data_IF_767251148582
#
_entry.id   IF_767251148582
#
_cell.length_a   1.000
_cell.length_b   1.000
_cell.length_c   1.000
_cell.angle_alpha   90.00
_cell.angle_beta   90.00
_cell.angle_gamma   90.00
#
_symmetry.space_group_name_H-M   'P 1'
#
loop_
_entity.id
_entity.type
_entity.pdbx_description
1 polymer ?
#
# COMPACT_ATOMS: atom_id res chain seq x y z
N UNK A 1 11.02 -10.34 7.18
CA UNK A 1 12.68 -10.31 6.88
C UNK A 1 13.29 -11.48 6.62
N UNK A 2 13.01 -12.50 7.73
CA UNK A 2 13.57 -13.88 7.85
C UNK A 2 13.37 -14.83 6.69
N UNK A 3 11.78 -14.84 6.52
CA UNK A 3 11.82 -15.90 5.71
C UNK A 3 11.54 -15.58 3.91
N UNK A 4 11.94 -14.08 3.55
CA UNK A 4 12.67 -13.15 2.37
C UNK A 4 14.01 -13.69 2.20
N UNK A 5 14.67 -13.53 3.75
CA UNK A 5 16.25 -14.23 3.18
C UNK A 5 16.67 -15.64 3.01
N UNK A 6 15.54 -16.09 3.79
CA UNK A 6 15.92 -17.76 3.20
C UNK A 6 15.21 -18.27 1.68
N UNK A 7 14.24 -17.01 1.17
CA UNK A 7 14.31 -17.20 0.07
C UNK A 7 15.28 -17.06 -0.79
N UNK A 8 15.85 -15.82 -0.56
CA UNK A 8 16.79 -15.43 -1.26
C UNK A 8 18.37 -16.41 -1.43
N UNK A 9 18.59 -16.46 -0.06
CA UNK A 9 19.79 -17.80 0.01
C UNK A 9 19.56 -18.61 -0.43
N UNK A 10 18.25 -19.48 -0.55
CA UNK A 10 17.69 -20.58 -1.41
C UNK A 10 18.04 -20.37 -2.84
N UNK A 11 18.09 -19.22 -3.73
CA UNK A 11 18.55 -19.19 -5.38
C UNK A 11 20.06 -18.17 -5.14
N UNK A 12 20.53 -18.26 -3.89
CA UNK A 12 22.04 -18.14 -4.07
C UNK A 12 22.44 -16.34 -4.52
N UNK A 13 21.57 -15.56 -3.96
CA UNK A 13 21.39 -14.62 -4.09
C UNK A 13 21.10 -13.84 -2.13
N UNK A 14 22.54 -12.88 -1.76
CA UNK A 14 22.99 -12.33 -0.40
C UNK A 14 22.36 -11.16 -0.52
N UNK A 15 21.16 -11.38 0.44
CA UNK A 15 20.59 -9.84 1.11
C UNK A 15 21.06 -9.83 2.73
N UNK A 16 21.44 -8.20 2.53
CA UNK A 16 21.31 -7.71 3.78
C UNK A 16 20.29 -7.02 4.51
N UNK A 17 19.83 -6.89 5.85
CA UNK A 17 18.53 -6.41 5.80
C UNK A 17 18.52 -5.75 7.42
N UNK A 18 19.30 -4.25 7.28
CA UNK A 18 19.84 -3.79 8.39
C UNK A 18 18.00 -2.91 8.50
N UNK A 19 18.13 -3.10 9.93
CA UNK A 19 16.85 -2.76 11.29
C UNK A 19 17.07 -1.03 10.97
N UNK A 20 16.16 -0.24 10.62
CA UNK A 20 15.71 0.94 10.87
C UNK A 20 14.21 1.14 11.97
N UNK A 21 14.01 1.99 12.30
CA UNK A 21 12.75 2.66 12.46
C UNK A 21 11.52 3.00 11.36
N UNK A 22 10.14 3.04 11.67
CA UNK A 22 9.23 3.20 10.19
C UNK A 22 9.61 4.62 9.89
N UNK A 23 9.89 5.27 10.99
CA UNK A 23 9.35 6.94 10.25
C UNK A 23 10.98 7.19 9.10
N UNK A 24 12.13 6.64 9.59
CA UNK A 24 13.56 6.89 8.92
C UNK A 24 13.50 5.70 7.84
N UNK A 25 12.62 4.80 7.49
CA UNK A 25 12.50 3.80 6.38
C UNK A 25 11.57 4.42 5.74
N UNK A 26 10.61 5.25 6.00
CA UNK A 26 9.70 6.22 5.29
C UNK A 26 10.44 7.01 4.51
N UNK A 27 11.45 7.88 5.02
CA UNK A 27 12.42 9.02 4.86
C UNK A 27 13.42 8.29 3.41
N UNK A 28 13.92 6.86 3.92
CA UNK A 28 14.32 6.40 3.04
C UNK A 28 13.61 6.11 1.57
N UNK A 29 12.95 5.34 1.91
CA UNK A 29 11.98 5.19 0.58
C UNK A 29 11.38 6.31 -0.08
N UNK A 30 10.87 7.32 0.10
CA UNK A 30 10.57 8.90 -0.29
C UNK A 30 11.91 9.12 -0.98
N UNK A 31 12.84 9.12 -0.41
CA UNK A 31 14.26 9.64 -1.08
C UNK A 31 15.11 8.47 -2.22
N UNK A 32 14.53 7.36 -2.79
CA UNK A 32 14.93 6.07 -3.54
C UNK A 32 15.75 5.67 -3.05
N UNK A 33 16.08 5.67 -1.72
CA UNK A 33 17.28 5.38 -1.25
C UNK A 33 17.32 3.38 -0.62
N UNK A 34 16.32 2.81 -0.87
CA UNK A 34 15.94 1.54 -0.52
C UNK A 34 15.88 0.59 -1.47
N UNK A 35 17.02 -0.50 -1.76
CA UNK A 35 16.85 -1.52 -2.93
C UNK A 35 15.30 -2.61 -2.51
N UNK A 36 14.91 -2.99 -1.42
CA UNK A 36 13.90 -3.43 -1.05
C UNK A 36 13.40 -3.05 -0.24
N UNK A 37 12.33 -2.96 0.78
CA UNK A 37 11.31 -2.39 1.42
C UNK A 37 10.21 -3.21 1.64
N UNK A 38 9.90 -3.67 3.24
CA UNK A 38 8.43 -4.05 3.06
C UNK A 38 7.39 -2.87 3.25
N UNK A 39 6.40 -2.16 2.70
CA UNK A 39 5.53 -1.43 3.29
C UNK A 39 4.34 -2.08 3.34
N UNK A 40 2.96 -1.08 3.82
CA UNK A 40 1.78 -1.46 3.52
C UNK A 40 1.19 -0.40 2.91
N UNK A 41 0.03 -0.15 2.09
CA UNK A 41 -1.11 0.90 1.97
C UNK A 41 -2.48 0.55 2.73
N UNK A 42 -3.27 1.85 3.09
CA UNK A 42 -4.67 0.87 3.47
C UNK A 42 -5.33 2.54 2.74
N UNK A 43 -6.66 1.96 2.05
CA UNK A 43 -7.30 2.67 0.98
C UNK A 43 -7.87 3.86 2.25
N UNK A 44 -7.21 5.51 1.43
CA UNK A 44 -7.90 6.52 2.36
C UNK A 44 -9.15 6.96 1.55
N UNK A 45 -10.11 6.22 0.49
CA UNK A 45 -11.02 6.53 -0.03
C UNK A 45 -11.46 5.71 -0.67
N UNK A 46 -12.67 5.01 -0.61
CA UNK A 46 -13.10 4.04 -1.31
C UNK A 46 -13.05 4.01 -2.45
N UNK A 47 -12.01 4.22 -3.89
CA UNK A 47 -11.98 4.06 -4.75
C UNK A 47 -10.24 3.32 -5.28
N UNK A 48 -10.14 2.35 -6.65
CA UNK A 48 -9.14 1.58 -6.92
C UNK A 48 -7.84 3.09 -6.86
N UNK A 49 -8.33 3.96 -7.53
CA UNK A 49 -7.30 4.98 -7.96
C UNK A 49 -6.10 5.48 -6.71
N UNK A 50 -6.62 5.14 -5.40
CA UNK A 50 -6.09 5.42 -4.71
C UNK A 50 -4.81 4.74 -4.46
N UNK A 51 -4.88 3.40 -4.49
CA UNK A 51 -3.66 2.54 -4.58
C UNK A 51 -3.16 2.46 -5.83
N UNK A 52 -3.71 2.83 -7.13
CA UNK A 52 -2.75 3.27 -8.46
C UNK A 52 -2.05 4.28 -8.37
N UNK A 53 -2.66 5.08 -7.76
CA UNK A 53 -1.72 6.54 -7.62
C UNK A 53 0.09 6.47 -7.07
N UNK A 54 0.25 5.32 -6.37
CA UNK A 54 1.42 4.78 -5.45
C UNK A 54 2.18 4.29 -6.45
N UNK A 55 1.72 4.36 -7.56
CA UNK A 55 2.99 3.65 -8.83
C UNK A 55 3.36 4.82 -10.15
N UNK A 56 2.27 5.82 -10.07
CA UNK A 56 2.34 6.93 -11.08
C UNK A 56 3.80 7.31 -10.91
N UNK A 57 4.66 7.36 -12.34
CA UNK A 57 5.76 7.87 -11.77
C UNK A 57 5.91 9.85 -11.58
N UNK A 58 5.29 10.13 -11.68
CA UNK A 58 5.51 11.65 -10.96
C UNK A 58 5.03 12.12 -9.56
N UNK A 59 4.62 10.81 -9.16
CA UNK A 59 4.71 10.73 -7.79
C UNK A 59 5.84 10.12 -7.25
N UNK A 60 6.80 10.37 -7.84
CA UNK A 60 8.01 9.39 -7.43
C UNK A 60 8.93 10.68 -6.50
N UNK A 61 8.84 10.28 -4.83
CA UNK A 61 9.39 11.20 -3.67
C UNK A 61 8.33 12.04 -3.24
N UNK A 62 7.50 11.84 -3.62
CA UNK A 62 5.97 12.22 -2.83
C UNK A 62 5.06 11.52 -2.27
N UNK A 63 4.74 9.89 -2.92
CA UNK A 63 3.73 9.34 -3.01
C UNK A 63 3.66 7.55 -3.33
N UNK A 64 4.54 7.88 -4.39
CA UNK A 64 5.45 6.31 -5.32
C UNK A 64 7.17 6.30 -4.35
N UNK A 65 6.25 5.47 -3.54
CA UNK A 65 7.64 4.94 -2.53
C UNK A 65 8.32 3.77 -3.16
N UNK A 66 7.90 3.46 -4.50
CA UNK A 66 8.84 2.32 -4.93
C UNK A 66 9.40 3.02 -6.12
N UNK A 67 9.74 4.51 -6.52
CA UNK A 67 10.38 5.33 -7.11
C UNK A 67 10.22 5.07 -8.70
N UNK A 68 8.97 3.86 -9.23
CA UNK A 68 9.05 3.49 -10.26
C UNK A 68 8.49 3.93 -11.29
N UNK A 69 8.99 4.28 -12.76
CA UNK A 69 8.25 5.15 -13.65
C UNK A 69 8.48 4.03 -15.07
N UNK A 70 7.01 4.21 -15.29
CA UNK A 70 6.73 3.42 -16.41
C UNK A 70 5.65 4.49 -17.62
N UNK A 71 6.60 5.09 -18.48
CA UNK A 71 5.53 5.72 -19.91
C UNK A 71 4.14 5.05 -19.85
N UNK A 72 4.16 3.75 -20.36
CA UNK A 72 2.76 2.78 -20.14
C UNK A 72 1.78 2.70 -19.19
N UNK A 73 2.29 3.04 -17.85
CA UNK A 73 1.53 3.07 -16.64
C UNK A 73 0.81 4.05 -16.68
N UNK A 74 1.77 5.24 -16.91
CA UNK A 74 0.93 6.70 -16.56
C UNK A 74 0.47 6.98 -17.19
N UNK A 75 0.53 6.81 -19.03
CA UNK A 75 -0.77 6.91 -20.17
C UNK A 75 -2.02 6.17 -19.26
N UNK A 76 -2.02 5.27 -18.92
CA UNK A 76 -3.14 4.53 -18.66
C UNK A 76 -3.94 4.94 -17.76
N UNK A 77 -2.65 5.70 -16.46
CA UNK A 77 -3.06 6.22 -15.26
C UNK A 77 -4.23 7.55 -15.38
N UNK A 78 -3.40 8.28 -16.43
CA UNK A 78 -4.06 9.68 -17.15
C UNK A 78 -4.92 9.65 -17.68
N UNK A 79 -5.23 8.15 -18.30
CA UNK A 79 -6.67 8.43 -19.48
C UNK A 79 -7.66 7.45 -18.04
N UNK A 80 -7.06 7.16 -17.02
CA UNK A 80 -8.20 6.65 -16.06
C UNK A 80 -8.69 7.78 -15.40
N UNK A 81 -8.13 9.15 -15.02
CA UNK A 81 -8.68 10.21 -14.62
C UNK A 81 -9.09 11.08 -15.28
N UNK A 82 -9.39 10.88 -16.29
CA UNK A 82 -10.50 11.30 -17.38
C UNK A 82 -11.86 10.66 -17.21
N UNK A 83 -11.84 9.27 -17.00
CA UNK A 83 -13.26 8.89 -17.25
C UNK A 83 -13.75 8.88 -15.39
N UNK A 84 -14.96 8.45 -15.53
CA UNK A 84 -16.09 8.39 -14.18
C UNK A 84 -15.91 7.27 -13.78
N UNK A 85 -16.29 7.25 -12.39
CA UNK A 85 -16.49 5.86 -12.34
C UNK A 85 -17.53 4.87 -12.90
N UNK A 86 -16.83 3.79 -13.52
CA UNK A 86 -17.68 2.86 -14.72
C UNK A 86 -16.65 1.96 -14.91
N UNK A 87 -17.37 0.50 -16.10
CA UNK A 87 -16.66 -0.40 -16.61
C UNK A 87 -15.35 -0.16 -17.52
N UNK A 88 -15.57 1.14 -17.94
CA UNK A 88 -14.12 1.63 -18.84
C UNK A 88 -13.21 1.92 -17.95
N UNK A 89 -12.91 2.46 -17.03
CA UNK A 89 -12.19 3.21 -15.70
C UNK A 89 -11.57 2.02 -15.31
N UNK A 90 -12.78 0.94 -14.66
CA UNK A 90 -12.07 -0.63 -14.46
C UNK A 90 -11.31 -1.48 -15.36
N UNK A 91 -11.33 -1.26 -16.25
CA UNK A 91 -10.53 -1.93 -17.36
C UNK A 91 -9.31 -1.37 -17.28
N UNK A 92 -9.02 -0.12 -17.40
CA UNK A 92 -8.29 0.54 -17.28
C UNK A 92 -7.30 0.71 -15.96
N UNK A 93 -7.71 0.16 -14.57
CA UNK A 93 -7.18 -0.17 -13.61
C UNK A 93 -6.90 -1.63 -13.50
N UNK A 94 -7.22 -2.67 -14.52
CA UNK A 94 -7.08 -4.19 -14.65
C UNK A 94 -5.44 -3.72 -15.42
N UNK A 95 -5.51 -2.93 -16.73
CA UNK A 95 -4.36 -3.41 -17.11
C UNK A 95 -3.46 -2.87 -16.57
N UNK A 96 -3.12 -1.26 -15.67
CA UNK A 96 -2.01 -0.82 -14.86
C UNK A 96 -2.03 -2.20 -14.20
N UNK A 97 -2.82 -2.78 -12.85
CA UNK A 97 -2.31 -3.63 -12.08
C UNK A 97 -1.10 -5.12 -13.55
N UNK A 98 -2.04 -5.52 -14.23
CA UNK A 98 -1.30 -6.10 -15.36
C UNK A 98 0.36 -5.27 -15.76
N UNK A 99 -0.08 -4.28 -16.03
CA UNK A 99 1.56 -3.53 -16.54
C UNK A 99 2.64 -3.34 -14.90
N UNK A 100 1.83 -3.38 -14.07
CA UNK A 100 3.16 -3.39 -12.31
C UNK A 100 3.27 -5.05 -12.64
N UNK A 101 2.69 -5.56 -12.41
CA UNK A 101 2.88 -7.11 -12.30
C UNK A 101 3.91 -7.98 -13.10
N UNK A 102 4.04 -7.13 -14.64
CA UNK A 102 4.50 -6.91 -15.87
C UNK A 102 6.45 -7.09 -15.47
N UNK A 103 5.96 -5.99 -14.97
CA UNK A 103 7.17 -4.73 -14.34
C UNK A 103 7.86 -5.83 -13.22
N UNK A 104 7.15 -6.21 -12.08
CA UNK A 104 7.46 -6.50 -10.87
C UNK A 104 7.69 -4.86 -10.05
N UNK A 105 6.71 -4.09 -10.22
CA UNK A 105 7.31 -2.58 -9.55
C UNK A 105 6.92 -2.78 -8.21
N UNK A 106 5.99 -3.85 -8.17
CA UNK A 106 5.67 -4.29 -6.24
C UNK A 106 5.39 -5.73 -6.55
N UNK A 107 6.06 -6.72 -5.48
CA UNK A 107 5.97 -7.95 -4.65
C UNK A 107 4.84 -7.60 -3.60
N UNK A 108 3.51 -8.02 -4.37
CA UNK A 108 2.31 -7.92 -3.38
C UNK A 108 2.00 -9.73 -2.75
N UNK A 109 2.03 -9.33 -1.43
CA UNK A 109 2.48 -10.35 -0.39
C UNK A 109 0.34 -11.01 0.09
N UNK A 110 0.25 -10.15 1.06
CA UNK A 110 -1.84 -10.24 1.26
C UNK A 110 -2.67 -9.19 1.95
N UNK A 111 -3.63 -9.36 1.23
CA UNK A 111 -4.42 -8.93 1.82
C UNK A 111 -5.01 -9.07 3.23
N UNK A 112 -4.62 -7.82 4.20
CA UNK A 112 -4.50 -8.31 6.03
C UNK A 112 -6.35 -8.80 6.27
N UNK A 113 -6.53 -9.45 6.98
CA UNK A 113 -7.83 -9.48 8.00
C UNK A 113 -7.38 -8.61 9.29
N UNK A 114 -8.17 -7.78 9.74
CA UNK A 114 -7.78 -6.67 11.08
C UNK A 114 -8.84 -7.22 11.86
N UNK A 115 -8.16 -7.78 13.03
CA UNK A 115 -8.83 -7.91 14.29
C UNK A 115 -8.88 -7.34 15.51
N UNK A 116 -9.83 -6.91 16.43
CA UNK A 116 -9.55 -6.10 17.79
C UNK A 116 -10.00 -6.52 18.65
N UNK A 117 -8.83 -6.24 20.02
CA UNK A 117 -9.34 -6.98 20.73
C UNK A 117 -10.03 -5.45 22.34
N UNK A 118 -11.41 -5.53 22.41
CA UNK A 118 -11.75 -4.30 23.26
C UNK A 118 -12.33 -5.48 24.85
N UNK A 119 -12.11 -4.40 25.38
CA UNK A 119 -12.86 -4.45 27.02
C UNK A 119 -13.95 -4.90 26.92
N UNK A 120 -14.78 -5.81 27.97
CA UNK A 120 -15.99 -5.77 28.02
C UNK A 120 -17.00 -4.82 28.31
N UNK A 121 -16.34 -4.08 28.41
CA UNK A 121 -16.76 -2.25 29.49
C UNK A 121 -16.50 -1.34 28.53
N UNK A 122 -16.33 -1.63 27.11
CA UNK A 122 -16.09 -0.28 26.05
C UNK A 122 -17.00 -1.03 25.28
N UNK A 123 -18.16 0.66 24.94
CA UNK A 123 -18.99 0.17 24.59
C UNK A 123 -19.01 0.89 22.86
N UNK A 124 -20.02 0.94 21.90
CA UNK A 124 -19.99 1.62 20.93
C UNK A 124 -18.69 1.54 19.83
N UNK A 125 -17.93 0.37 20.06
CA UNK A 125 -16.57 0.29 19.29
C UNK A 125 -17.07 -0.53 18.13
N UNK A 126 -17.04 0.42 16.86
CA UNK A 126 -17.14 -0.08 15.63
C UNK A 126 -15.83 0.21 14.51
N UNK A 127 -15.29 -0.43 14.12
CA UNK A 127 -14.45 -0.12 13.50
C UNK A 127 -14.84 0.05 11.74
N UNK A 128 -14.51 1.34 11.76
CA UNK A 128 -14.83 1.63 9.87
C UNK A 128 -13.78 0.94 8.73
N UNK A 129 -13.67 0.65 7.90
CA UNK A 129 -12.80 -0.28 7.30
C UNK A 129 -11.84 0.55 6.82
N UNK A 130 -11.93 2.03 6.29
CA UNK A 130 -11.79 3.09 5.91
C UNK A 130 -10.74 4.43 7.31
N UNK A 131 -11.87 4.89 7.48
CA UNK A 131 -11.69 6.00 8.73
C UNK A 131 -11.22 5.49 10.01
N UNK A 132 -10.56 6.67 10.44
CA UNK A 132 -9.81 6.25 12.10
C UNK A 132 -10.81 7.47 13.04
N UNK A 133 -11.75 6.70 12.82
CA UNK A 133 -12.99 7.98 13.60
C UNK A 133 -13.97 7.04 14.84
N UNK A 134 -13.87 6.03 15.16
CA UNK A 134 -14.28 4.87 15.74
C UNK A 134 -14.37 5.81 17.06
N UNK A 135 -13.81 6.48 17.38
CA UNK A 135 -13.78 7.47 18.74
C UNK A 135 -14.82 8.19 19.43
N UNK A 136 -15.35 8.53 18.00
CA UNK A 136 -16.65 9.34 18.06
C UNK A 136 -18.02 8.36 19.29
N UNK A 137 -18.14 6.97 18.79
CA UNK A 137 -19.21 6.48 19.31
C UNK A 137 -18.77 5.60 20.70
N UNK A 138 -17.40 5.33 20.78
CA UNK A 138 -16.85 4.61 21.89
C UNK A 138 -17.32 5.37 23.39
N UNK A 139 -17.56 4.75 24.41
CA UNK A 139 -18.30 4.87 25.59
C UNK A 139 -17.59 4.02 26.48
N UNK A 140 -17.65 4.04 27.78
CA UNK A 140 -16.61 3.13 28.89
C UNK A 140 -17.82 3.22 29.68
N UNK A 141 -18.04 2.36 30.52
CA UNK A 141 -19.23 1.70 31.23
C UNK A 141 -18.56 1.54 32.45
N UNK A 142 -18.61 2.40 33.53
CA UNK A 142 -18.52 2.41 35.16
C UNK A 142 -18.20 0.99 35.87
N UNK A 143 -16.77 0.81 35.91
CA UNK A 143 -16.62 -0.71 36.68
C UNK A 143 -16.34 -0.41 37.81
#
# INVERSE_FOLDING_TARGET
AELWKRGLDAVGIRADHPTSNFADNQKAAVACKLMMWGSAWTADFPDGENFLQLLYGPNAGRGNNACYESAAYDALYRQALTLPPGPERSRLYAQMNRQMEADTAWVVNTSRVRNWVTRPWIKGFKKHPILQSEWQYIDVEKH
#
